data_IF_732487112601
#
_entry.id   IF_732487112601
#
_cell.length_a   1.000
_cell.length_b   1.000
_cell.length_c   1.000
_cell.angle_alpha   90.00
_cell.angle_beta   90.00
_cell.angle_gamma   90.00
#
_symmetry.space_group_name_H-M   'P 1'
#
loop_
_entity.id
_entity.type
_entity.pdbx_description
1 polymer ?
#
# COMPACT_ATOMS: atom_id res chain seq x y z
N UNK A 1 -31.58 1.24 18.73
CA UNK A 1 -32.36 0.64 17.79
C UNK A 1 -33.45 0.12 17.55
N UNK A 2 -34.13 0.47 16.59
CA UNK A 2 -35.86 -0.63 16.32
C UNK A 2 -35.52 -2.22 16.93
N UNK A 3 -36.70 -2.92 17.37
CA UNK A 3 -36.30 -4.19 18.14
C UNK A 3 -36.67 -4.86 17.23
N UNK A 4 -37.44 -4.57 16.19
CA UNK A 4 -37.86 -5.48 15.13
C UNK A 4 -37.21 -5.10 13.65
N UNK A 5 -36.20 -6.00 13.45
CA UNK A 5 -35.51 -5.96 11.66
C UNK A 5 -36.84 -5.58 11.08
N UNK A 6 -36.81 -4.50 9.80
CA UNK A 6 -37.98 -4.41 8.97
C UNK A 6 -37.57 -5.01 7.82
N UNK A 7 -38.25 -6.18 7.21
CA UNK A 7 -38.04 -7.19 6.11
C UNK A 7 -38.95 -6.80 4.93
N UNK A 8 -39.81 -5.88 4.91
CA UNK A 8 -40.23 -5.23 4.23
C UNK A 8 -39.31 -5.17 3.00
N UNK A 9 -39.73 -5.66 1.81
CA UNK A 9 -39.22 -5.36 0.38
C UNK A 9 -39.92 -4.42 -0.11
N UNK A 10 -39.06 -3.00 -0.42
CA UNK A 10 -40.16 -1.97 -1.48
C UNK A 10 -40.93 -2.56 -2.69
N UNK A 11 -41.37 -2.07 -3.25
CA UNK A 11 -41.55 -2.21 -5.01
C UNK A 11 -40.92 -1.80 -5.74
N UNK A 12 -40.53 -2.91 -6.64
CA UNK A 12 -39.41 -2.42 -7.77
C UNK A 12 -39.43 -1.10 -8.07
N UNK A 13 -38.73 0.00 -8.65
CA UNK A 13 -39.28 1.16 -8.94
C UNK A 13 -39.71 0.95 -10.46
N UNK A 14 -40.46 1.87 -10.93
CA UNK A 14 -40.92 1.67 -12.18
C UNK A 14 -40.36 1.83 -13.58
N UNK A 15 -41.10 1.05 -14.15
CA UNK A 15 -40.15 1.29 -15.58
C UNK A 15 -40.07 2.45 -16.81
N UNK A 16 -39.10 3.05 -17.18
CA UNK A 16 -38.83 3.98 -17.73
C UNK A 16 -39.76 4.04 -18.77
N UNK A 17 -40.13 5.69 -19.12
CA UNK A 17 -41.28 5.62 -20.11
C UNK A 17 -40.41 4.92 -21.61
N UNK A 18 -41.55 4.21 -22.77
CA UNK A 18 -40.65 3.42 -23.60
C UNK A 18 -40.03 4.28 -24.44
N UNK A 19 -39.88 5.73 -24.84
CA UNK A 19 -39.53 6.98 -26.04
C UNK A 19 -38.22 7.61 -25.31
N UNK A 20 -38.01 7.18 -23.57
CA UNK A 20 -37.06 8.05 -23.16
C UNK A 20 -35.67 7.07 -23.70
N UNK A 21 -34.56 8.08 -23.77
CA UNK A 21 -32.69 7.33 -23.81
C UNK A 21 -32.70 6.33 -22.56
N UNK A 22 -33.42 6.57 -21.37
CA UNK A 22 -33.38 5.73 -20.14
C UNK A 22 -33.86 4.07 -20.52
N UNK A 23 -35.06 4.24 -21.36
CA UNK A 23 -35.83 3.06 -21.84
C UNK A 23 -35.16 2.25 -22.95
N UNK A 24 -34.52 2.90 -23.95
CA UNK A 24 -33.45 2.34 -24.64
C UNK A 24 -32.42 1.86 -23.62
N UNK A 25 -31.55 2.53 -23.12
CA UNK A 25 -30.33 1.86 -22.45
C UNK A 25 -30.85 0.57 -21.63
N UNK A 26 -31.84 1.00 -21.25
CA UNK A 26 -32.55 -0.49 -20.39
C UNK A 26 -32.44 -1.48 -20.82
N UNK A 27 -33.09 -1.39 -21.94
CA UNK A 27 -33.51 -2.44 -23.91
C UNK A 27 -31.77 -3.11 -23.97
N UNK A 28 -31.23 -2.10 -24.65
CA UNK A 28 -30.12 -2.74 -24.75
C UNK A 28 -29.10 -3.32 -23.94
N UNK A 29 -29.31 -2.70 -22.45
CA UNK A 29 -29.17 -3.99 -21.22
C UNK A 29 -29.80 -5.11 -21.46
N UNK A 30 -30.73 -4.79 -20.90
CA UNK A 30 -31.84 -6.40 -20.97
C UNK A 30 -30.96 -7.49 -21.62
N UNK A 31 -31.10 -6.99 -23.44
CA UNK A 31 -30.67 -7.63 -24.28
C UNK A 31 -29.41 -8.45 -24.18
N UNK A 32 -28.09 -7.81 -23.60
CA UNK A 32 -27.24 -8.38 -23.14
C UNK A 32 -27.33 -9.23 -21.72
N UNK A 33 -28.31 -9.08 -21.08
CA UNK A 33 -28.61 -10.21 -20.21
C UNK A 33 -29.37 -11.36 -20.38
N UNK A 34 -30.22 -11.05 -21.47
CA UNK A 34 -30.96 -12.19 -22.50
C UNK A 34 -29.57 -13.34 -23.18
N UNK A 35 -29.08 -12.34 -23.75
CA UNK A 35 -27.95 -13.42 -24.57
C UNK A 35 -26.72 -14.36 -23.44
N UNK A 36 -26.71 -13.62 -22.41
CA UNK A 36 -25.51 -14.29 -21.22
C UNK A 36 -26.50 -15.44 -20.94
N UNK A 37 -27.19 -15.08 -20.72
CA UNK A 37 -28.67 -16.25 -19.87
C UNK A 37 -28.99 -17.36 -20.78
N UNK A 38 -28.58 -17.14 -22.55
CA UNK A 38 -29.21 -18.17 -23.56
C UNK A 38 -27.50 -18.79 -23.73
N UNK A 39 -26.42 -18.30 -23.45
CA UNK A 39 -25.19 -18.83 -23.88
C UNK A 39 -24.72 -19.66 -22.19
N UNK A 40 -25.45 -19.62 -21.22
CA UNK A 40 -25.21 -19.79 -19.87
C UNK A 40 -26.18 -21.43 -19.96
N UNK A 41 -27.50 -21.35 -20.95
CA UNK A 41 -28.70 -22.68 -20.90
C UNK A 41 -27.30 -23.17 -21.89
N UNK A 42 -26.34 -23.48 -22.86
CA UNK A 42 -25.83 -23.62 -23.65
C UNK A 42 -24.52 -24.77 -22.98
N UNK A 43 -24.09 -24.10 -21.67
CA UNK A 43 -23.08 -24.83 -20.77
C UNK A 43 -21.62 -23.90 -20.68
N UNK A 44 -21.94 -22.94 -21.49
CA UNK A 44 -20.85 -21.60 -21.96
C UNK A 44 -20.56 -20.29 -20.91
N UNK A 45 -20.06 -21.10 -19.83
CA UNK A 45 -19.52 -20.41 -18.83
C UNK A 45 -18.34 -18.86 -19.72
N UNK A 46 -19.10 -17.69 -19.41
CA UNK A 46 -18.76 -16.73 -20.01
C UNK A 46 -17.23 -15.96 -18.93
N UNK A 47 -17.48 -16.49 -17.73
CA UNK A 47 -16.37 -15.78 -17.29
C UNK A 47 -15.07 -17.34 -17.06
N UNK A 48 -15.38 -17.94 -17.37
CA UNK A 48 -14.56 -19.26 -17.70
C UNK A 48 -13.70 -19.20 -18.88
N UNK A 49 -14.62 -19.10 -20.07
CA UNK A 49 -13.79 -18.82 -21.32
C UNK A 49 -13.14 -16.74 -21.23
N UNK A 50 -13.41 -16.12 -20.78
CA UNK A 50 -12.49 -15.21 -20.30
C UNK A 50 -11.53 -14.93 -19.48
N UNK A 51 -11.65 -15.92 -18.14
CA UNK A 51 -10.09 -16.15 -17.54
C UNK A 51 -9.25 -17.33 -18.68
N UNK A 52 -10.01 -18.02 -19.43
CA UNK A 52 -8.83 -18.67 -20.31
C UNK A 52 -8.31 -18.22 -21.56
N UNK A 53 -8.96 -16.97 -22.00
CA UNK A 53 -8.45 -16.14 -23.06
C UNK A 53 -7.25 -15.72 -22.94
N UNK A 54 -6.35 -15.97 -23.97
CA UNK A 54 -5.03 -15.48 -24.00
C UNK A 54 -4.96 -13.59 -23.71
N UNK A 55 -5.62 -13.20 -24.68
CA UNK A 55 -5.95 -11.64 -24.91
C UNK A 55 -5.89 -11.39 -22.93
N UNK A 56 -6.58 -11.56 -22.09
CA UNK A 56 -7.08 -11.34 -20.51
C UNK A 56 -4.99 -11.40 -20.07
N UNK A 57 -4.37 -12.86 -20.61
CA UNK A 57 -3.33 -12.99 -19.87
C UNK A 57 -2.13 -11.70 -20.15
N UNK A 58 -2.32 -11.09 -21.09
CA UNK A 58 -1.09 -10.30 -21.02
C UNK A 58 -1.25 -8.52 -20.11
N UNK A 59 -0.17 -9.08 -19.52
CA UNK A 59 0.06 -7.84 -18.39
C UNK A 59 0.29 -6.30 -19.03
N UNK A 60 0.54 -6.34 -19.85
CA UNK A 60 0.36 -5.29 -20.42
C UNK A 60 -1.41 -4.51 -21.15
N UNK A 61 -2.22 -5.54 -20.61
CA UNK A 61 -3.86 -5.08 -20.79
C UNK A 61 -4.48 -3.89 -19.67
N UNK A 62 -3.84 -4.51 -18.78
CA UNK A 62 -4.65 -3.68 -17.56
C UNK A 62 -4.64 -2.12 -17.55
N UNK A 63 -3.15 -1.54 -17.55
CA UNK A 63 -2.51 -0.20 -18.24
C UNK A 63 -3.47 0.38 -18.78
N UNK A 64 -3.59 -0.50 -20.35
CA UNK A 64 -4.60 0.42 -21.21
C UNK A 64 -5.85 0.47 -20.87
N UNK A 65 -6.69 -0.63 -20.00
CA UNK A 65 -8.02 -0.39 -19.95
C UNK A 65 -7.74 0.54 -19.14
N UNK A 66 -7.26 1.18 -17.95
CA UNK A 66 -6.92 1.69 -16.88
C UNK A 66 -7.27 3.34 -17.70
N UNK A 67 -6.21 3.09 -18.60
CA UNK A 67 -5.86 4.31 -19.44
C UNK A 67 -7.53 4.97 -20.24
N UNK A 68 -7.98 4.07 -21.05
CA UNK A 68 -9.26 3.82 -21.69
C UNK A 68 -10.09 4.19 -20.81
N UNK A 69 -10.70 3.69 -19.47
CA UNK A 69 -11.37 4.15 -18.55
C UNK A 69 -11.37 5.67 -17.46
N UNK A 70 -9.93 6.10 -18.28
CA UNK A 70 -9.49 7.41 -17.20
C UNK A 70 -9.84 7.06 -15.83
N UNK A 71 -9.02 6.08 -15.31
CA UNK A 71 -9.29 5.62 -13.96
C UNK A 71 -7.52 5.65 -13.86
N UNK A 72 -7.22 6.38 -12.82
CA UNK A 72 -5.57 6.60 -12.21
C UNK A 72 -5.23 5.23 -11.22
N UNK A 73 -4.01 4.85 -11.23
CA UNK A 73 -3.55 3.78 -10.46
C UNK A 73 -4.19 4.33 -8.73
N UNK A 74 -3.63 5.89 -8.38
CA UNK A 74 -4.58 5.83 -7.01
C UNK A 74 -6.24 5.36 -6.81
N UNK A 75 -6.69 5.66 -8.04
CA UNK A 75 -8.06 5.69 -8.38
C UNK A 75 -8.72 4.02 -7.98
N UNK A 76 -7.57 3.07 -8.48
CA UNK A 76 -8.14 1.85 -8.72
C UNK A 76 -7.45 1.22 -6.95
N UNK A 77 -6.87 2.05 -5.85
CA UNK A 77 -6.99 1.93 -4.22
C UNK A 77 -8.07 2.23 -3.49
N UNK A 78 -9.33 3.61 -4.10
CA UNK A 78 -9.88 4.08 -3.56
C UNK A 78 -10.96 2.87 -2.69
N UNK A 79 -11.33 3.25 -1.53
CA UNK A 79 -12.47 2.42 -0.79
C UNK A 79 -13.62 2.81 -1.45
N UNK A 80 -14.73 1.45 -1.22
CA UNK A 80 -16.09 2.52 -1.44
C UNK A 80 -16.94 2.96 0.03
N UNK A 81 -16.07 2.75 1.28
CA UNK A 81 -16.54 3.45 2.47
C UNK A 81 -15.91 4.75 2.40
N UNK A 82 -16.88 5.24 2.71
CA UNK A 82 -16.85 7.41 3.42
C UNK A 82 -15.53 7.46 3.82
N UNK A 83 -15.08 9.05 3.64
CA UNK A 83 -13.91 9.33 4.15
C UNK A 83 -13.79 9.65 5.73
N UNK A 84 -12.62 9.28 6.36
CA UNK A 84 -12.62 9.04 7.96
C UNK A 84 -13.01 7.60 8.60
N UNK A 85 -13.50 6.89 7.75
CA UNK A 85 -13.76 5.35 7.63
C UNK A 85 -12.90 4.51 7.10
N UNK A 86 -12.94 4.95 5.34
CA UNK A 86 -12.11 4.62 5.06
C UNK A 86 -10.07 4.67 4.82
N UNK A 87 -9.82 3.61 4.70
CA UNK A 87 -7.78 3.88 4.49
C UNK A 87 -7.73 4.34 3.65
N UNK A 88 -6.95 5.66 3.65
CA UNK A 88 -6.64 6.73 3.02
C UNK A 88 -5.37 6.05 1.74
N UNK A 89 -6.08 6.10 0.34
CA UNK A 89 -5.05 5.77 -0.69
C UNK A 89 -3.71 6.40 -1.01
N UNK A 90 -3.16 7.53 -0.10
CA UNK A 90 -2.27 8.05 -0.33
C UNK A 90 -2.09 8.38 1.06
N UNK A 91 -0.81 8.48 1.38
CA UNK A 91 0.04 8.47 2.78
C UNK A 91 0.48 10.13 3.04
N UNK A 92 0.61 10.78 3.99
CA UNK A 92 1.57 11.61 3.84
C UNK A 92 2.74 11.10 3.87
N UNK A 93 4.18 12.23 3.01
CA UNK A 93 5.17 11.36 2.72
C UNK A 93 6.14 10.92 4.12
N UNK A 94 6.05 11.72 4.48
CA UNK A 94 7.06 11.05 6.33
C UNK A 94 6.45 9.78 6.38
N UNK A 95 5.49 9.36 5.58
CA UNK A 95 4.73 8.25 6.56
C UNK A 95 6.03 7.10 5.53
N UNK A 96 6.28 7.14 4.17
CA UNK A 96 6.56 6.05 3.43
C UNK A 96 8.11 6.12 3.98
N UNK A 97 8.27 4.28 3.68
CA UNK A 97 9.72 3.86 4.08
C UNK A 97 10.71 4.39 3.79
N UNK A 98 10.76 5.07 2.10
CA UNK A 98 11.85 5.41 1.88
C UNK A 98 12.26 7.21 2.71
N UNK A 99 11.26 7.72 3.13
CA UNK A 99 11.36 9.09 3.55
C UNK A 99 11.89 8.69 5.35
N UNK A 100 10.65 7.56 5.84
CA UNK A 100 11.60 7.02 7.13
C UNK A 100 12.85 7.01 7.09
N UNK A 101 13.27 6.10 6.05
CA UNK A 101 14.70 5.77 6.08
C UNK A 101 16.02 7.18 6.02
N UNK A 102 15.16 7.93 4.87
CA UNK A 102 16.21 9.04 4.90
C UNK A 102 15.96 10.00 6.03
N UNK A 103 15.20 10.35 7.11
CA UNK A 103 14.58 11.06 8.33
C UNK A 103 15.52 10.16 9.44
N UNK A 104 15.81 9.04 9.13
CA UNK A 104 16.12 8.15 10.10
C UNK A 104 18.31 8.41 10.11
N UNK A 105 18.43 7.95 8.86
CA UNK A 105 19.88 8.33 8.05
C UNK A 105 20.41 10.10 8.91
N UNK A 106 19.65 10.86 8.70
CA UNK A 106 19.63 12.06 8.79
C UNK A 106 20.02 12.10 10.38
N UNK A 107 19.29 11.78 10.87
CA UNK A 107 19.26 12.08 12.76
C UNK A 107 20.35 11.42 13.14
N UNK A 108 20.85 10.12 12.29
CA UNK A 108 21.68 9.70 12.96
C UNK A 108 23.39 10.14 12.41
N UNK A 109 22.99 10.98 11.56
CA UNK A 109 24.12 11.72 11.35
C UNK A 109 24.23 12.78 11.92
N UNK A 110 23.18 13.56 12.65
CA UNK A 110 23.45 14.87 13.54
C UNK A 110 23.77 13.97 14.75
N UNK A 111 23.32 13.22 15.23
CA UNK A 111 23.39 12.47 16.67
C UNK A 111 24.98 12.29 16.66
N UNK A 112 25.16 11.21 15.65
CA UNK A 112 27.20 11.57 15.51
C UNK A 112 27.56 13.01 15.37
N UNK A 113 27.30 13.54 14.81
CA UNK A 113 28.31 15.19 14.83
C UNK A 113 28.04 15.55 15.82
N UNK A 114 26.96 15.84 16.84
CA UNK A 114 26.70 15.94 18.37
C UNK A 114 27.45 15.44 19.34
N UNK A 115 27.91 13.52 18.90
CA UNK A 115 28.66 13.27 19.95
C UNK A 115 30.45 13.63 19.74
N UNK A 116 31.00 14.27 18.20
CA UNK A 116 32.38 14.43 18.53
C UNK A 116 32.07 15.98 19.00
N UNK A 117 31.27 16.71 19.34
CA UNK A 117 31.54 17.39 19.63
C UNK A 117 31.68 17.93 21.18
N UNK A 118 31.54 16.94 21.36
CA UNK A 118 32.00 16.49 23.39
C UNK A 118 33.11 16.56 24.01
N UNK A 119 33.67 17.85 24.43
CA UNK A 119 35.22 17.52 24.78
C UNK A 119 34.50 16.87 26.31
N UNK A 120 35.18 16.18 26.54
CA UNK A 120 35.55 15.40 28.02
C UNK A 120 37.04 15.90 28.67
N UNK A 121 36.15 16.28 29.79
CA UNK A 121 36.93 16.88 31.22
C UNK A 121 37.38 16.04 31.78
N UNK A 122 38.81 15.43 31.41
CA UNK A 122 38.83 14.30 32.61
C UNK A 122 39.18 14.09 33.86
N UNK A 123 38.16 13.53 34.42
CA UNK A 123 38.10 13.03 36.10
C UNK A 123 39.40 13.47 36.52
N UNK A 124 39.41 14.59 37.30
CA UNK A 124 40.51 15.29 38.76
C UNK A 124 41.03 14.14 39.21
N UNK A 125 42.67 13.95 39.29
CA UNK A 125 42.52 12.63 40.14
C UNK A 125 42.88 13.07 41.30
N UNK A 126 42.47 12.36 42.35
CA UNK A 126 42.15 12.23 43.92
C UNK A 126 44.31 11.87 43.46
N UNK A 127 44.53 12.92 44.21
CA UNK A 127 46.11 12.76 44.99
C UNK A 127 46.28 11.28 45.60
N UNK A 128 46.52 9.97 44.91
CA UNK A 128 47.48 8.82 45.58
C UNK A 128 48.17 8.47 45.02
N UNK A 129 49.75 8.78 45.36
CA UNK A 129 50.70 8.51 44.88
C UNK A 129 51.09 7.22 44.84
N UNK A 130 51.30 6.26 44.04
CA UNK A 130 52.14 5.14 44.04
C UNK A 130 52.86 4.99 42.64
N UNK A 131 54.12 5.15 42.42
CA UNK A 131 55.25 5.04 42.02
C UNK A 131 55.26 3.33 41.22
N UNK A 132 54.83 2.93 40.34
CA UNK A 132 55.63 2.09 39.36
C UNK A 132 55.47 1.58 37.68
N UNK A 133 56.41 2.41 37.35
CA UNK A 133 56.50 1.00 35.72
C UNK A 133 55.80 1.43 34.61
N UNK A 134 56.24 1.98 33.83
CA UNK A 134 56.34 1.98 32.23
C UNK A 134 57.10 0.65 31.53
N UNK A 135 56.27 0.33 30.56
CA UNK A 135 56.26 -0.73 29.34
C UNK A 135 55.43 -0.66 28.19
N UNK A 136 55.85 0.17 27.29
CA UNK A 136 55.37 0.33 25.79
C UNK A 136 55.01 -1.37 25.11
N UNK A 137 54.01 -0.72 24.21
CA UNK A 137 53.74 -1.61 22.98
C UNK A 137 52.46 -1.60 22.32
N UNK A 138 52.31 -0.52 21.12
CA UNK A 138 51.13 -0.97 20.12
C UNK A 138 50.93 -1.98 19.55
N UNK A 139 49.65 -2.37 19.58
CA UNK A 139 49.42 -3.46 18.60
C UNK A 139 47.58 -2.99 18.14
N UNK A 140 48.00 -2.56 16.97
CA UNK A 140 46.29 -2.42 16.31
C UNK A 140 45.86 -3.39 15.82
N UNK A 141 44.70 -4.02 17.03
CA UNK A 141 44.52 -5.60 16.56
C UNK A 141 43.09 -5.49 16.18
N UNK A 142 42.89 -5.32 14.84
CA UNK A 142 41.38 -5.24 14.54
C UNK A 142 40.38 -6.22 14.59
N UNK A 143 39.84 -6.11 15.46
CA UNK A 143 38.46 -7.27 15.98
C UNK A 143 38.05 -7.67 14.66
N UNK A 144 38.25 -8.51 14.10
CA UNK A 144 37.00 -8.91 13.06
C UNK A 144 36.18 -9.28 13.92
N UNK A 145 34.79 -9.27 13.86
CA UNK A 145 33.49 -9.66 14.45
C UNK A 145 32.84 -11.04 13.51
N UNK A 146 32.64 -11.64 14.49
CA UNK A 146 32.21 -12.71 13.63
C UNK A 146 30.73 -12.95 13.42
N UNK A 147 30.21 -11.85 13.11
CA UNK A 147 29.05 -11.90 12.52
C UNK A 147 28.69 -11.71 10.73
N UNK A 148 29.88 -11.94 10.23
CA UNK A 148 30.62 -11.50 8.36
C UNK A 148 30.31 -12.95 8.07
N UNK A 149 29.72 -13.85 8.43
CA UNK A 149 29.65 -15.12 7.59
C UNK A 149 28.18 -15.47 7.88
N UNK A 150 27.58 -15.38 6.84
CA UNK A 150 26.11 -15.79 6.65
C UNK A 150 25.49 -15.11 5.56
#
# INVERSE_FOLDING_TARGET
>A
MPTVPNFDIPDSPPPPPRNSEKAAALAATTKKFEHFLDLKKQGIHFNERLQSSSSLRNPSLLPKLMDFAAISTLDSYKSALPEGIAVPSAWPDQSYAENLLRQNERNEKKRLAQRRELDFVPASKPAISSTADKSASGSNDARKSKFDKR
#
